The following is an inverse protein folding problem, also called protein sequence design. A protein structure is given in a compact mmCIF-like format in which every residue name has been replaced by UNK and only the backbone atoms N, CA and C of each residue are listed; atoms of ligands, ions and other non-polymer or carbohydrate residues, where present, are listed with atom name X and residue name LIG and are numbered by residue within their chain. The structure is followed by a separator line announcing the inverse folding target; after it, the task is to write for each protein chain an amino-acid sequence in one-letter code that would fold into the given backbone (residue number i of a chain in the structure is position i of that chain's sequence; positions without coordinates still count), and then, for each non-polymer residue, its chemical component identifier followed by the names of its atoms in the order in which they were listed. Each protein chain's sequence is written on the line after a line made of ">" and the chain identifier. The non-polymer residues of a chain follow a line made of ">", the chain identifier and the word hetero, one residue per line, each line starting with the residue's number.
data_IF_627738425144
#
_entry.id   IF_627738425144
#
_cell.length_a   1.000
_cell.length_b   1.000
_cell.length_c   1.000
_cell.angle_alpha   90.00
_cell.angle_beta   90.00
_cell.angle_gamma   90.00
#
_symmetry.space_group_name_H-M   'P 1'
#
loop_
_entity.id
_entity.type
_entity.pdbx_description
1 polymer ?
#
# COMPACT_ATOMS: atom_id res chain seq x y z
N UNK A 1 11.42 10.18 15.31
CA UNK A 1 10.68 10.58 13.96
C UNK A 1 10.56 10.26 13.08
N UNK A 2 11.56 9.83 12.28
CA UNK A 2 11.44 8.94 10.36
C UNK A 2 10.06 7.80 11.03
N UNK A 3 9.81 6.94 11.30
CA UNK A 3 8.85 6.31 11.51
C UNK A 3 7.10 6.93 11.31
N UNK A 4 7.14 8.25 11.97
CA UNK A 4 6.10 9.27 12.17
C UNK A 4 6.24 9.75 10.49
N UNK A 5 6.72 10.27 10.44
CA UNK A 5 6.70 11.03 8.88
C UNK A 5 6.33 9.97 7.67
N UNK A 6 6.80 8.54 7.76
CA UNK A 6 6.08 7.55 6.96
C UNK A 6 4.95 7.07 7.08
N UNK A 7 4.31 7.08 8.18
CA UNK A 7 2.94 7.23 8.69
C UNK A 7 2.22 8.05 8.07
N UNK A 8 2.53 9.13 8.22
CA UNK A 8 1.73 10.40 7.54
C UNK A 8 1.75 10.25 5.99
N UNK A 9 2.81 10.32 5.63
CA UNK A 9 3.17 9.96 4.26
C UNK A 9 1.81 8.99 3.40
N UNK A 10 1.65 7.70 4.21
CA UNK A 10 0.93 6.36 4.15
C UNK A 10 -0.58 6.86 4.56
N UNK A 11 -0.67 7.78 5.64
CA UNK A 11 -2.13 7.94 5.41
C UNK A 11 -2.47 8.97 4.41
N UNK A 12 -1.73 10.01 4.34
CA UNK A 12 -2.09 10.95 3.06
C UNK A 12 -2.51 10.26 1.97
N UNK A 13 -1.56 8.99 1.53
CA UNK A 13 -2.24 8.34 0.38
C UNK A 13 -3.22 7.96 0.09
N UNK A 14 -3.67 7.04 1.10
CA UNK A 14 -4.30 5.59 1.52
C UNK A 14 -5.81 6.45 2.19
N UNK A 15 -5.47 7.81 1.94
CA UNK A 15 -7.46 8.46 2.02
C UNK A 15 -7.51 9.27 0.81
N UNK A 16 -7.87 8.51 -0.72
CA UNK A 16 -8.41 9.71 -1.74
C UNK A 16 -9.54 9.98 -1.44
N UNK A 17 -10.12 10.62 -2.52
CA UNK A 17 -11.71 10.55 -2.36
C UNK A 17 -12.35 9.61 -3.06
N UNK A 18 -13.70 9.89 -2.45
CA UNK A 18 -14.33 8.72 -2.17
C UNK A 18 -15.00 7.73 -3.81
N UNK A 19 -14.69 8.68 -5.01
CA UNK A 19 -15.09 7.81 -6.10
C UNK A 19 -14.02 6.82 -6.80
N UNK A 20 -12.65 6.79 -6.27
CA UNK A 20 -11.75 6.24 -6.76
C UNK A 20 -11.21 5.02 -5.63
N UNK A 21 -11.45 4.80 -4.21
CA UNK A 21 -10.48 4.58 -3.40
C UNK A 21 -9.73 2.97 -3.71
N UNK A 22 -10.65 2.16 -4.22
CA UNK A 22 -9.91 1.24 -4.53
C UNK A 22 -9.22 0.88 -5.57
N UNK A 23 -9.32 1.47 -6.77
CA UNK A 23 -7.93 1.96 -7.86
C UNK A 23 -7.02 2.34 -7.26
N UNK A 24 -7.36 4.02 -6.95
CA UNK A 24 -6.48 4.25 -6.52
C UNK A 24 -5.37 4.06 -5.46
N UNK A 25 -5.68 2.85 -4.33
CA UNK A 25 -5.07 1.91 -3.52
C UNK A 25 -4.11 0.51 -3.99
N UNK A 26 -5.13 0.23 -5.41
CA UNK A 26 -4.00 -0.79 -6.26
C UNK A 26 -3.14 -0.11 -6.59
N UNK A 27 -3.35 1.00 -7.23
CA UNK A 27 -1.86 1.84 -8.12
C UNK A 27 -0.54 1.71 -7.02
N UNK A 28 -1.39 2.56 -5.65
CA UNK A 28 -0.28 2.57 -4.59
C UNK A 28 0.77 0.94 -4.45
N UNK A 29 -0.08 0.02 -4.21
CA UNK A 29 0.47 -1.38 -3.89
C UNK A 29 1.29 -1.96 -4.78
N UNK A 30 1.07 -1.71 -6.19
CA UNK A 30 1.66 -1.98 -7.77
C UNK A 30 3.28 -1.27 -7.39
N UNK A 31 2.91 -0.25 -7.40
CA UNK A 31 4.23 0.84 -6.95
C UNK A 31 5.09 0.25 -6.56
N UNK A 32 4.45 0.21 -4.63
CA UNK A 32 5.03 -0.32 -3.81
C UNK A 32 5.86 -1.75 -3.69
N UNK A 33 5.03 -2.27 -4.03
CA UNK A 33 5.09 -3.95 -4.40
C UNK A 33 6.18 -4.38 -5.37
N UNK A 34 6.65 -3.62 -6.18
CA UNK A 34 7.55 -3.44 -7.66
C UNK A 34 9.12 -3.23 -6.63
N UNK A 35 9.30 -2.63 -6.25
CA UNK A 35 10.22 -1.39 -5.16
C UNK A 35 10.48 -2.63 -4.42
N UNK A 36 9.87 -3.47 -3.18
CA UNK A 36 10.43 -3.97 -2.45
C UNK A 36 10.74 -5.44 -3.02
N UNK A 37 9.65 -5.74 -3.91
CA UNK A 37 10.26 -7.54 -4.53
C UNK A 37 11.50 -7.05 -5.44
N UNK A 38 12.02 -6.34 -5.67
CA UNK A 38 13.21 -5.95 -6.67
C UNK A 38 14.24 -5.99 -5.17
N UNK A 39 13.81 -5.94 -3.72
CA UNK A 39 15.15 -5.85 -2.80
C UNK A 39 14.96 -7.44 -2.28
N UNK A 40 13.71 -8.03 -1.81
CA UNK A 40 13.69 -9.06 -1.01
C UNK A 40 13.16 -10.11 -1.83
N UNK A 41 12.57 -9.92 -3.38
CA UNK A 41 12.43 -10.69 -3.71
C UNK A 41 10.38 -10.98 -3.20
N UNK A 42 10.03 -11.91 -4.96
CA UNK A 42 8.45 -11.99 -4.56
C UNK A 42 7.98 -12.71 -3.72
N UNK A 43 8.52 -14.33 -3.14
CA UNK A 43 7.84 -14.85 -1.79
C UNK A 43 8.35 -14.30 -0.25
N UNK A 44 9.96 -13.05 -0.31
CA UNK A 44 9.85 -12.09 0.52
C UNK A 44 8.49 -11.02 0.91
N UNK A 45 8.26 -10.94 -0.29
CA UNK A 45 6.72 -9.74 -0.21
C UNK A 45 5.72 -10.44 0.20
N UNK A 46 5.26 -11.65 -0.35
CA UNK A 46 4.32 -12.27 -0.33
C UNK A 46 4.29 -12.39 1.41
N UNK A 47 5.25 -13.30 1.85
CA UNK A 47 5.25 -13.54 3.12
C UNK A 47 4.94 -12.28 3.90
N UNK A 48 5.65 -11.31 3.65
CA UNK A 48 5.34 -9.76 4.58
C UNK A 48 3.73 -9.33 4.60
N UNK A 49 3.65 -9.67 3.08
CA UNK A 49 2.03 -9.06 2.78
C UNK A 49 0.93 -9.77 3.33
N UNK A 50 1.34 -10.98 4.06
CA UNK A 50 0.45 -12.39 4.67
C UNK A 50 0.47 -11.78 5.91
N UNK A 51 1.94 -11.36 6.14
CA UNK A 51 1.87 -11.36 7.81
C UNK A 51 1.07 -10.34 8.34
N UNK A 52 1.08 -9.22 7.10
CA UNK A 52 0.52 -7.53 7.40
C UNK A 52 -1.03 -7.94 7.38
N UNK A 53 -1.60 -8.80 6.54
CA UNK A 53 -2.58 -9.25 6.41
C UNK A 53 -3.50 -9.54 7.87
N UNK A 54 -2.34 -10.65 8.33
CA UNK A 54 -3.42 -11.74 9.30
C UNK A 54 -2.94 -10.11 10.74
N UNK A 55 -2.13 -9.12 10.94
CA UNK A 55 -2.38 -8.31 12.01
C UNK A 55 -3.12 -7.80 11.65
N UNK A 56 -4.09 -6.99 10.55
CA UNK A 56 -4.64 -6.06 9.94
C UNK A 56 -6.14 -6.74 10.34
N UNK A 57 -6.34 -7.52 10.16
CA UNK A 57 -7.59 -9.04 10.33
C UNK A 57 -8.23 -8.38 12.00
N UNK A 58 -7.27 -8.44 13.04
CA UNK A 58 -7.80 -8.23 14.32
C UNK A 58 -8.15 -6.48 14.21
N UNK A 59 -8.18 -5.73 13.50
CA UNK A 59 -9.09 -4.70 13.24
C UNK A 59 -10.35 -4.61 12.40
N UNK A 60 -9.49 -5.18 11.41
CA UNK A 60 -10.76 -5.38 9.94
C UNK A 60 -11.22 -7.04 9.69
N UNK A 61 -11.98 -7.74 10.65
CA UNK A 61 -12.14 -9.23 10.00
C UNK A 61 -12.13 -9.72 8.41
N UNK A 62 -12.84 -8.28 7.84
CA UNK A 62 -13.44 -8.65 6.49
C UNK A 62 -11.71 -8.61 5.73
N UNK A 63 -10.60 -8.70 6.35
CA UNK A 63 -9.82 -9.17 5.40
C UNK A 63 -8.95 -10.51 5.75
N UNK A 64 -9.99 -11.30 6.14
CA UNK A 64 -9.71 -12.64 6.22
C UNK A 64 -9.78 -13.41 5.13
N UNK A 65 -8.95 -14.11 4.80
CA UNK A 65 -8.69 -14.94 3.22
C UNK A 65 -8.44 -16.56 3.90
N UNK A 66 -9.13 -17.41 3.41
CA UNK A 66 -9.20 -18.86 3.83
C UNK A 66 -7.88 -19.43 2.91
N UNK A 67 -7.65 -18.64 1.91
CA UNK A 67 -6.10 -18.89 1.13
C UNK A 67 -5.43 -17.64 0.70
N UNK A 68 -4.24 -17.71 0.84
CA UNK A 68 -3.58 -16.28 0.62
C UNK A 68 -2.77 -16.99 -1.30
N UNK A 69 -3.21 -16.03 -2.05
CA UNK A 69 -2.89 -16.35 -3.49
C UNK A 69 -0.97 -16.50 -3.48
N UNK A 70 -1.06 -17.49 -4.66
CA UNK A 70 0.94 -17.55 -4.84
C UNK A 70 1.36 -16.20 -5.43
N UNK A 71 0.50 -15.38 -6.21
CA UNK A 71 0.85 -14.75 -7.18
C UNK A 71 0.80 -13.15 -7.10
N UNK A 72 1.45 -12.46 -7.24
CA UNK A 72 1.19 -10.62 -6.94
C UNK A 72 -0.35 -10.15 -6.76
N UNK A 73 -0.36 -10.11 -8.50
CA UNK A 73 -1.80 -9.68 -9.18
C UNK A 73 -2.75 -10.32 -8.35
N UNK A 74 -2.80 -11.66 -8.21
CA UNK A 74 -3.92 -12.08 -7.72
C UNK A 74 -4.27 -11.63 -6.00
N UNK A 75 -3.07 -11.31 -5.14
CA UNK A 75 -3.16 -10.83 -4.10
C UNK A 75 -3.89 -9.20 -4.52
N UNK A 76 -3.68 -8.78 -5.49
CA UNK A 76 -4.55 -7.12 -5.51
C UNK A 76 -5.73 -7.14 -5.90
N UNK A 77 -5.58 -7.96 -6.99
CA UNK A 77 -7.36 -8.22 -7.21
C UNK A 77 -8.22 -9.27 -6.19
N UNK A 78 -7.48 -9.36 -5.02
CA UNK A 78 -8.44 -10.41 -4.12
C UNK A 78 -8.65 -8.62 -3.44
N UNK A 79 -7.70 -7.75 -2.58
CA UNK A 79 -7.42 -6.90 -1.91
C UNK A 79 -8.71 -5.47 -2.62
N UNK A 80 -8.40 -5.24 -3.98
CA UNK A 80 -9.96 -4.44 -4.34
C UNK A 80 -10.83 -5.08 -4.77
N UNK A 81 -10.91 -6.01 -4.30
CA UNK A 81 -12.37 -6.63 -4.62
C UNK A 81 -12.82 -6.94 -2.84
N UNK A 82 -12.04 -6.67 -1.87
CA UNK A 82 -12.49 -6.50 -0.08
C UNK A 82 -12.70 -4.86 -0.43
N UNK A 83 -11.49 -4.43 -0.42
CA UNK A 83 -12.27 -2.88 -0.40
C UNK A 83 -13.39 -2.34 -1.52
N UNK A 84 -13.67 -3.04 -2.38
CA UNK A 84 -15.26 -2.73 -3.32
C UNK A 84 -16.22 -2.98 -2.53
N UNK A 85 -15.95 -4.20 -1.59
CA UNK A 85 -17.17 -4.62 -0.68
C UNK A 85 -17.55 -3.72 0.46
N UNK A 86 -16.42 -2.92 0.81
CA UNK A 86 -16.79 -2.03 2.24
C UNK A 86 -17.00 -0.57 1.37
N UNK A 87 -17.69 0.38 2.78
CA UNK A 87 -17.14 1.63 3.04
C UNK A 87 -16.21 2.45 2.58
N UNK A 88 -16.16 3.26 1.92
CA UNK A 88 -14.77 4.63 1.59
C UNK A 88 -13.97 4.64 2.25
N UNK A 89 -14.50 4.84 3.83
CA UNK A 89 -14.28 5.06 5.03
C UNK A 89 -13.55 4.04 5.37
N UNK A 90 -14.16 2.69 5.37
CA UNK A 90 -13.84 1.11 6.20
C UNK A 90 -12.61 0.99 5.30
N UNK A 91 -12.40 1.09 3.31
CA UNK A 91 -11.47 0.71 2.56
C UNK A 91 -10.76 1.67 3.08
N UNK A 92 -10.22 2.89 2.85
CA UNK A 92 -9.26 3.47 3.08
C UNK A 92 -8.57 3.55 4.59
N UNK A 93 -9.01 3.27 5.51
CA UNK A 93 -8.74 2.72 7.07
C UNK A 93 -8.32 1.87 7.34
N UNK A 94 -8.61 0.42 6.10
CA UNK A 94 -7.79 -0.88 6.54
C UNK A 94 -6.53 -0.90 5.00
N UNK A 95 -6.93 -0.26 4.46
CA UNK A 95 -5.64 0.20 3.05
C UNK A 95 -4.45 1.24 4.11
N UNK A 96 -4.70 2.25 4.81
CA UNK A 96 -3.88 2.73 5.84
C UNK A 96 -3.35 1.67 6.88
N UNK A 97 -3.94 1.26 7.72
CA UNK A 97 -3.54 -0.31 8.59
C UNK A 97 -2.74 -1.24 8.19
N UNK A 98 -2.63 -1.44 6.72
CA UNK A 98 -1.98 -2.35 6.16
C UNK A 98 -1.20 -1.81 5.53
N UNK A 99 -0.44 -1.12 4.86
CA UNK A 99 0.71 -0.23 4.29
C UNK A 99 1.45 0.00 5.59
N UNK A 100 0.47 0.71 6.88
CA UNK A 100 1.67 0.98 8.16
C UNK A 100 1.89 -0.57 8.44
N UNK A 101 0.89 -1.69 8.98
CA UNK A 101 2.32 -2.63 9.14
C UNK A 101 3.26 -3.42 8.26
N UNK A 102 2.77 -3.33 7.30
CA UNK A 102 3.97 -3.86 6.17
C UNK A 102 4.87 -3.26 6.11
N UNK A 103 4.97 -1.67 6.39
CA UNK A 103 6.19 -0.93 6.47
C UNK A 103 6.86 -0.96 7.57
N UNK A 104 5.82 -0.75 8.24
CA UNK A 104 6.89 -1.34 9.85
C UNK A 104 7.43 -2.38 9.99
N UNK A 105 7.13 -3.65 9.31
CA UNK A 105 7.60 -4.72 9.34
C UNK A 105 9.14 -4.61 8.55
N UNK A 106 8.49 -4.11 7.64
CA UNK A 106 9.66 -3.90 6.22
C UNK A 106 10.83 -3.21 7.61
N UNK A 107 10.64 -2.31 7.97
CA UNK A 107 11.65 -0.99 8.63
C UNK A 107 12.13 -1.92 9.71
N UNK A 108 11.79 -2.64 10.16
CA UNK A 108 12.38 -3.57 11.15
C UNK A 108 13.42 -4.70 10.59
N UNK A 109 12.80 -5.41 9.32
CA UNK A 109 14.19 -6.10 8.75
C UNK A 109 15.19 -5.31 8.44
N UNK A 110 14.74 -4.36 7.58
CA UNK A 110 16.14 -3.60 6.58
C UNK A 110 16.17 -2.11 6.75
N UNK A 111 16.01 -1.77 7.86
CA UNK A 111 16.33 -0.39 9.17
C UNK A 111 14.86 0.74 7.98
N UNK A 112 15.08 1.45 8.99
CA UNK A 112 13.80 2.69 8.82
C UNK A 112 14.56 3.82 7.47
N UNK A 113 15.76 4.54 7.40
CA UNK A 113 15.98 4.90 6.65
C UNK A 113 15.41 4.20 4.89
N UNK A 114 16.38 3.11 5.20
CA UNK A 114 15.63 2.08 3.60
C UNK A 114 14.80 2.07 3.12
N UNK A 115 13.91 1.72 4.51
CA UNK A 115 12.30 1.53 4.45
C UNK A 115 11.73 2.90 3.54
N UNK A 116 12.02 3.91 4.11
CA UNK A 116 11.64 5.31 3.74
C UNK A 116 11.84 5.85 2.22
N UNK A 117 13.35 5.10 2.04
CA UNK A 117 13.72 5.67 0.70
C UNK A 117 12.70 5.29 -0.33
N UNK A 118 12.80 3.43 0.16
CA UNK A 118 11.73 2.78 -0.83
C UNK A 118 10.31 3.37 -1.08
N UNK A 119 9.48 3.80 -0.26
CA UNK A 119 8.57 4.35 0.00
C UNK A 119 8.40 6.01 -0.98
N UNK A 120 9.76 6.31 -0.53
CA UNK A 120 9.06 7.97 -1.58
C UNK A 120 9.90 7.30 -3.11
N UNK A 121 10.98 6.79 -2.93
CA UNK A 121 10.63 6.37 -4.87
C UNK A 121 9.99 5.45 -5.60
N UNK A 122 8.46 4.92 -4.74
CA UNK A 122 7.79 4.35 -4.81
C UNK A 122 6.34 5.46 -5.82
N UNK A 123 6.66 6.38 -4.66
CA UNK A 123 5.11 6.98 -4.37
C UNK A 123 5.69 8.77 -5.31
N UNK A 124 6.73 9.43 -4.89
CA UNK A 124 7.08 10.30 -5.56
C UNK A 124 6.84 10.83 -6.95
N UNK A 125 6.94 9.34 -7.74
CA UNK A 125 6.76 9.83 -9.32
C UNK A 125 5.43 10.39 -9.52
N UNK A 126 4.23 10.44 -8.16
CA UNK A 126 2.90 11.26 -9.00
C UNK A 126 2.84 12.66 -8.66
N UNK A 127 4.19 12.97 -7.85
CA UNK A 127 3.54 14.25 -7.30
C UNK A 127 4.49 15.50 -8.08
N UNK A 128 4.80 14.77 -9.81
CA UNK A 128 5.32 15.64 -10.76
C UNK A 128 4.20 15.20 -11.68
N UNK A 129 3.33 14.38 -12.05
CA UNK A 129 2.53 13.94 -12.60
C UNK A 129 1.14 15.07 -12.81
N UNK A 130 0.55 15.00 -11.23
CA UNK A 130 -0.66 16.03 -10.82
C UNK A 130 -0.05 17.45 -10.79
N UNK A 131 0.93 17.42 -11.22
CA UNK A 131 1.29 19.29 -11.44
C UNK A 131 1.71 19.46 -12.40
N UNK A 132 1.72 18.59 -13.47
CA UNK A 132 2.18 18.62 -15.04
C UNK A 132 0.98 18.57 -16.05
N UNK A 133 -0.14 18.71 -15.80
CA UNK A 133 -1.10 19.22 -16.35
C UNK A 133 -1.54 20.54 -16.44
N UNK A 134 -0.93 21.02 -16.79
CA UNK A 134 -1.24 22.43 -16.82
C UNK A 134 -0.36 23.30 -18.08
N UNK A 135 -0.51 23.94 -18.74
CA UNK A 135 -0.10 24.89 -20.51
C UNK A 135 0.28 23.58 -21.53
N UNK A 136 -0.75 23.49 -22.44
CA UNK A 136 -0.73 24.39 -23.58
C UNK A 136 -1.80 24.00 -24.44
N UNK A 137 -2.03 25.77 -24.20
CA UNK A 137 -3.11 25.74 -25.50
C UNK A 137 -2.50 26.28 -26.87
N UNK A 138 -2.76 26.16 -27.96
CA UNK A 138 -3.19 26.22 -28.66
C UNK A 138 -1.33 26.02 -29.99
#
# INVERSE_FOLDING_TARGET
>A
MSSLLRHQMIVSLATPPAEKGADAAMTLWEKLSTKIIAIIGAGGFQSLYARSLFIAQAQFPWLATDEVPKQTDQLFAQLKKYFESQTPVQASAANSLLLITLTDILASLIGEALTTSILRSAWDSDASVLAGKGFRNE
#
